data_IF_128870291549
#
_entry.id   IF_128870291549
#
_cell.length_a   1.000
_cell.length_b   1.000
_cell.length_c   1.000
_cell.angle_alpha   90.00
_cell.angle_beta   90.00
_cell.angle_gamma   90.00
#
_symmetry.space_group_name_H-M   'P 1'
#
loop_
_entity.id
_entity.type
_entity.pdbx_description
1 polymer ?
#
# COMPACT_ATOMS: atom_id res chain seq x y z
N UNK A 1 3.90 28.90 -20.95
CA UNK A 1 3.52 29.74 -20.37
C UNK A 1 3.73 30.88 -19.89
N UNK A 2 4.24 32.08 -19.52
CA UNK A 2 5.40 33.13 -19.64
C UNK A 2 5.07 33.79 -18.59
N UNK A 3 4.02 33.80 -18.00
CA UNK A 3 3.38 34.23 -16.77
C UNK A 3 2.53 33.25 -15.62
N UNK A 4 3.01 33.21 -14.59
CA UNK A 4 2.37 32.83 -13.38
C UNK A 4 0.74 33.15 -12.59
N UNK A 5 0.31 32.48 -11.59
CA UNK A 5 -0.59 33.22 -10.56
C UNK A 5 0.44 33.99 -9.80
N UNK A 6 0.38 35.31 -9.14
CA UNK A 6 0.77 35.69 -8.31
C UNK A 6 1.86 36.51 -8.66
N UNK A 7 1.99 36.36 -10.08
CA UNK A 7 3.44 37.69 -10.66
C UNK A 7 2.99 39.29 -10.61
N UNK A 8 3.54 39.86 -10.18
CA UNK A 8 3.65 41.20 -10.48
C UNK A 8 4.03 41.83 -11.53
N UNK A 9 3.08 42.59 -12.85
CA UNK A 9 3.24 43.03 -13.68
C UNK A 9 2.74 44.36 -13.76
N UNK A 10 3.23 44.87 -14.75
CA UNK A 10 2.79 46.05 -15.11
C UNK A 10 2.24 46.22 -16.60
N UNK A 11 1.28 47.11 -17.30
CA UNK A 11 0.97 47.31 -18.59
C UNK A 11 1.58 47.84 -19.19
N UNK A 12 1.78 47.31 -20.26
CA UNK A 12 2.64 48.12 -21.43
C UNK A 12 2.50 49.34 -21.85
N UNK A 13 1.03 49.51 -22.37
CA UNK A 13 0.25 50.60 -22.83
C UNK A 13 0.23 51.22 -21.61
N UNK A 14 -0.59 50.82 -20.57
CA UNK A 14 -1.00 51.56 -19.91
C UNK A 14 -0.25 52.15 -18.47
N UNK A 15 -0.61 53.27 -17.38
CA UNK A 15 0.59 53.54 -15.94
C UNK A 15 -0.18 52.61 -14.85
N UNK A 16 -0.75 51.41 -15.19
CA UNK A 16 -1.86 50.38 -14.50
C UNK A 16 -0.20 49.03 -13.44
N UNK A 17 -0.46 48.55 -12.89
CA UNK A 17 0.50 47.37 -12.50
C UNK A 17 -0.99 46.54 -11.20
N UNK A 18 -0.61 45.84 -11.25
CA UNK A 18 -1.31 44.71 -10.80
C UNK A 18 -0.95 43.00 -10.57
N UNK A 19 -1.63 42.07 -9.93
CA UNK A 19 -1.19 40.96 -9.80
C UNK A 19 -1.60 40.08 -10.77
N UNK A 20 -0.98 39.20 -11.63
CA UNK A 20 -2.08 37.74 -12.48
C UNK A 20 -2.46 37.70 -11.23
N UNK A 21 -4.15 37.54 -10.94
CA UNK A 21 -4.70 36.58 -10.13
C UNK A 21 -5.45 35.47 -11.19
N UNK A 22 -5.00 34.95 -12.55
CA UNK A 22 -6.43 34.32 -13.07
C UNK A 22 -5.52 34.18 -14.58
N UNK A 23 -5.13 32.61 -14.89
CA UNK A 23 -4.42 32.46 -16.02
C UNK A 23 -5.50 32.03 -17.25
N UNK A 24 -6.10 32.49 -17.97
CA UNK A 24 -7.95 32.50 -18.63
C UNK A 24 -6.96 31.32 -19.92
N UNK A 25 -6.16 31.47 -20.21
CA UNK A 25 -5.77 30.59 -21.12
C UNK A 25 -4.21 31.23 -21.56
N UNK A 26 -3.11 30.65 -23.08
CA UNK A 26 -1.72 30.63 -22.90
C UNK A 26 -1.65 31.81 -23.71
N UNK A 27 -2.76 33.18 -24.31
CA UNK A 27 -2.17 34.48 -24.67
C UNK A 27 -3.21 35.64 -24.10
N UNK A 28 -4.14 34.77 -22.84
CA UNK A 28 -5.04 36.10 -21.76
C UNK A 28 -4.86 35.86 -20.24
N UNK A 29 -4.55 37.02 -19.62
CA UNK A 29 -4.65 36.82 -18.28
C UNK A 29 -5.56 37.51 -17.37
N UNK A 30 -5.84 38.05 -16.28
CA UNK A 30 -6.57 38.39 -15.51
C UNK A 30 -5.64 38.89 -14.11
N UNK A 31 -5.28 40.66 -14.71
CA UNK A 31 -4.77 41.15 -13.39
C UNK A 31 -5.64 42.01 -13.10
N UNK A 32 -5.34 41.98 -11.61
CA UNK A 32 -6.07 42.49 -10.55
C UNK A 32 -5.06 43.84 -10.04
N UNK A 33 -5.54 45.08 -9.97
CA UNK A 33 -4.76 46.05 -9.19
C UNK A 33 -5.22 46.42 -8.12
N UNK A 34 -4.83 47.79 -7.78
CA UNK A 34 -5.43 48.16 -6.46
C UNK A 34 -7.11 48.74 -5.60
N UNK A 35 -7.32 48.46 -7.06
CA UNK A 35 -9.21 48.63 -6.82
C UNK A 35 -9.74 47.54 -7.00
N UNK A 36 -9.06 46.37 -6.53
CA UNK A 36 -9.84 45.13 -6.55
C UNK A 36 -10.47 44.74 -7.80
N UNK A 37 -9.88 45.26 -9.32
CA UNK A 37 -11.04 44.71 -10.34
C UNK A 37 -10.20 44.20 -11.07
N UNK A 38 -10.34 42.87 -11.20
CA UNK A 38 -9.71 42.01 -12.42
C UNK A 38 -10.15 42.61 -13.69
N UNK A 39 -9.14 42.82 -14.38
CA UNK A 39 -8.78 43.26 -15.89
C UNK A 39 -8.38 41.95 -16.93
N UNK A 40 -8.93 41.36 -17.73
CA UNK A 40 -8.52 40.60 -18.83
C UNK A 40 -7.72 41.45 -19.59
N UNK A 41 -6.35 41.06 -19.68
CA UNK A 41 -5.14 41.73 -20.55
C UNK A 41 -4.62 40.57 -21.37
N UNK A 42 -4.24 40.91 -22.75
CA UNK A 42 -3.12 40.00 -23.20
C UNK A 42 -1.50 39.40 -22.68
N UNK A 43 -1.40 38.53 -22.34
CA UNK A 43 -0.06 38.32 -21.95
C UNK A 43 1.45 39.08 -22.64
N UNK A 44 0.99 39.47 -24.16
CA UNK A 44 2.13 40.42 -24.55
C UNK A 44 1.98 42.21 -24.59
N UNK A 45 0.82 42.09 -23.79
CA UNK A 45 0.32 43.58 -23.14
C UNK A 45 0.83 43.72 -21.42
N UNK A 46 1.68 43.26 -21.00
CA UNK A 46 1.79 43.22 -19.72
C UNK A 46 3.80 42.66 -19.65
N UNK A 47 4.39 43.20 -18.64
CA UNK A 47 5.87 43.11 -18.19
C UNK A 47 6.17 42.83 -16.80
N UNK A 48 6.88 42.20 -16.42
CA UNK A 48 7.32 42.13 -15.23
C UNK A 48 7.97 43.22 -14.43
N UNK A 49 7.54 43.52 -13.46
CA UNK A 49 8.32 44.55 -12.36
C UNK A 49 8.78 44.14 -11.46
N UNK A 50 10.44 44.42 -12.02
CA UNK A 50 11.11 43.56 -11.26
C UNK A 50 11.81 44.74 -10.38
N UNK A 51 11.66 44.58 -9.26
CA UNK A 51 12.05 45.24 -7.58
C UNK A 51 11.02 45.72 -6.78
N UNK A 52 10.08 44.62 -6.59
CA UNK A 52 9.71 44.01 -5.37
C UNK A 52 9.47 42.46 -5.31
N UNK A 53 9.84 42.30 -4.12
CA UNK A 53 11.20 41.24 -4.19
C UNK A 53 9.89 40.07 -4.11
N UNK A 54 10.22 38.96 -5.60
CA UNK A 54 10.60 37.29 -5.37
C UNK A 54 11.63 37.75 -6.04
N UNK A 55 12.74 36.95 -5.19
CA UNK A 55 14.44 36.05 -5.80
C UNK A 55 14.21 35.86 -7.00
N UNK A 56 14.81 35.88 -8.29
CA UNK A 56 14.73 35.29 -9.69
C UNK A 56 14.83 33.72 -8.81
N UNK A 57 13.74 32.79 -8.76
CA UNK A 57 13.72 31.18 -8.68
C UNK A 57 14.28 30.53 -9.69
N UNK A 58 15.44 31.16 -10.00
CA UNK A 58 16.40 30.25 -11.28
C UNK A 58 17.43 29.67 -10.57
N UNK A 59 17.02 29.13 -9.18
CA UNK A 59 17.75 27.89 -8.45
C UNK A 59 16.96 27.14 -9.42
N UNK A 60 17.39 26.23 -10.63
CA UNK A 60 17.53 24.78 -11.15
C UNK A 60 17.26 24.15 -10.27
N UNK A 61 15.82 23.90 -9.91
CA UNK A 61 14.82 23.33 -8.66
C UNK A 61 15.96 21.71 -9.17
N UNK A 62 15.98 21.35 -8.22
CA UNK A 62 17.06 19.94 -8.20
C UNK A 62 16.34 19.22 -9.02
N UNK A 63 16.93 18.98 -10.41
CA UNK A 63 16.05 18.06 -11.02
C UNK A 63 15.59 16.45 -10.60
N UNK A 64 14.40 16.36 -10.16
CA UNK A 64 14.32 15.54 -9.21
C UNK A 64 14.23 14.18 -10.40
N UNK A 65 15.13 13.19 -10.05
CA UNK A 65 15.18 12.14 -10.93
C UNK A 65 13.79 11.43 -10.97
N UNK A 66 13.17 11.77 -11.99
CA UNK A 66 11.89 10.67 -11.36
C UNK A 66 12.73 9.19 -11.83
N UNK A 67 12.15 8.20 -11.08
CA UNK A 67 12.82 7.28 -11.07
C UNK A 67 11.94 6.32 -12.58
N UNK A 68 12.80 6.21 -13.31
CA UNK A 68 12.15 5.20 -14.32
C UNK A 68 11.83 3.82 -13.90
N UNK A 69 10.28 3.42 -14.03
CA UNK A 69 9.89 2.18 -13.42
C UNK A 69 8.41 2.37 -13.12
N UNK A 70 7.35 1.50 -12.79
CA UNK A 70 6.22 1.36 -12.42
C UNK A 70 6.00 2.65 -10.90
N UNK A 71 5.01 2.77 -11.16
CA UNK A 71 4.80 4.29 -9.92
C UNK A 71 4.18 3.66 -8.31
N UNK A 72 5.03 3.30 -7.37
CA UNK A 72 5.43 2.74 -6.22
C UNK A 72 4.35 3.01 -5.49
N UNK A 73 2.92 3.19 -5.26
CA UNK A 73 2.36 3.90 -3.83
C UNK A 73 2.16 3.63 -2.80
N UNK A 74 2.75 2.44 -2.39
CA UNK A 74 3.67 1.27 -1.03
C UNK A 74 4.78 1.66 -0.72
N UNK A 75 4.94 1.69 0.93
CA UNK A 75 6.42 1.60 1.24
C UNK A 75 7.55 2.70 2.17
N UNK A 76 6.52 3.09 2.91
CA UNK A 76 6.88 4.30 3.76
C UNK A 76 6.92 3.39 5.39
N UNK A 77 8.62 3.30 5.32
CA UNK A 77 9.04 2.29 6.44
C UNK A 77 10.06 3.32 7.52
N UNK A 78 9.34 3.30 9.00
CA UNK A 78 10.19 3.33 10.06
C UNK A 78 11.39 2.21 10.07
N UNK A 79 12.90 2.77 10.01
CA UNK A 79 13.97 1.56 10.46
C UNK A 79 14.76 2.19 11.39
N UNK A 80 14.93 1.00 12.54
CA UNK A 80 15.80 1.58 13.59
C UNK A 80 16.94 0.74 13.80
N UNK A 81 18.06 1.58 13.47
CA UNK A 81 19.29 0.68 13.48
C UNK A 81 20.01 0.96 14.30
N UNK A 82 20.64 -0.02 15.42
CA UNK A 82 21.86 0.31 16.25
C UNK A 82 23.10 0.99 15.85
N UNK A 83 23.81 1.68 16.48
CA UNK A 83 24.87 2.32 16.36
C UNK A 83 26.32 1.16 16.01
N UNK A 84 26.79 1.45 15.80
CA UNK A 84 27.90 0.26 15.86
C UNK A 84 28.77 0.87 16.74
N UNK A 85 29.14 1.62 17.12
CA UNK A 85 30.29 2.77 17.98
C UNK A 85 29.79 2.66 19.28
N UNK A 86 28.94 3.38 19.26
CA UNK A 86 27.80 3.58 20.80
C UNK A 86 27.09 2.33 21.07
N UNK A 87 27.32 1.73 22.35
CA UNK A 87 26.66 0.97 23.07
C UNK A 87 24.86 0.98 22.81
N UNK A 88 24.38 0.26 23.09
CA UNK A 88 22.41 0.82 23.17
C UNK A 88 21.83 1.86 22.60
N UNK A 89 22.72 2.64 21.21
CA UNK A 89 22.12 3.88 20.68
C UNK A 89 21.90 3.15 19.79
N UNK A 90 19.93 3.79 19.35
CA UNK A 90 19.70 3.29 17.67
C UNK A 90 19.38 4.74 17.13
N UNK A 91 19.26 4.47 16.14
CA UNK A 91 18.77 5.60 15.20
C UNK A 91 17.72 5.46 14.34
N UNK A 92 16.61 6.38 14.17
CA UNK A 92 15.40 6.27 13.57
C UNK A 92 15.26 7.18 12.18
N UNK A 93 15.30 5.96 11.31
CA UNK A 93 15.48 6.57 9.56
C UNK A 93 14.02 6.43 9.27
N UNK A 94 13.48 7.27 8.48
CA UNK A 94 12.10 7.16 7.92
C UNK A 94 12.96 6.74 6.38
N UNK A 95 12.36 5.64 5.84
CA UNK A 95 12.79 5.23 4.46
C UNK A 95 11.29 5.15 3.62
N UNK A 96 11.72 5.85 2.77
CA UNK A 96 10.87 6.34 1.70
C UNK A 96 10.97 5.04 0.01
N UNK A 97 10.48 4.17 -0.19
CA UNK A 97 10.54 3.25 -1.11
C UNK A 97 9.35 3.58 -1.99
N UNK A 98 8.73 4.85 -1.63
CA UNK A 98 7.25 4.71 -3.18
C UNK A 98 7.89 6.05 -3.79
N UNK A 99 7.32 5.92 -4.97
CA UNK A 99 7.35 7.32 -6.00
C UNK A 99 6.80 8.41 -5.50
N UNK A 100 6.29 8.71 -4.35
CA UNK A 100 6.42 10.06 -3.85
C UNK A 100 7.09 10.75 -2.96
N UNK A 101 7.31 12.23 -3.51
CA UNK A 101 7.76 13.14 -2.42
C UNK A 101 7.13 13.37 -0.81
N UNK A 102 7.74 12.53 0.06
CA UNK A 102 7.19 12.60 1.74
C UNK A 102 7.68 13.78 2.10
N UNK A 103 6.47 14.84 2.42
CA UNK A 103 6.38 16.14 3.45
C UNK A 103 6.16 15.40 4.77
N UNK A 104 7.31 15.51 5.79
CA UNK A 104 7.33 14.64 7.07
C UNK A 104 7.78 15.27 8.02
N UNK A 105 6.53 15.11 9.45
CA UNK A 105 6.64 15.18 10.43
C UNK A 105 7.25 14.48 11.36
N UNK A 106 7.83 14.77 12.62
CA UNK A 106 7.30 13.67 13.58
C UNK A 106 7.49 14.32 15.02
N UNK A 107 6.61 13.86 15.77
CA UNK A 107 6.68 14.12 17.08
C UNK A 107 6.66 13.41 17.93
N UNK A 108 7.19 13.53 19.28
CA UNK A 108 7.38 12.81 20.51
C UNK A 108 5.67 13.21 21.49
N UNK A 109 5.25 12.51 22.07
CA UNK A 109 4.30 12.76 23.16
C UNK A 109 4.62 12.20 24.40
N UNK A 110 4.69 12.51 25.99
CA UNK A 110 5.06 12.09 26.83
C UNK A 110 4.45 13.14 27.74
N UNK A 111 3.51 12.03 28.47
CA UNK A 111 2.43 12.72 29.63
C UNK A 111 1.70 13.98 28.56
N UNK A 112 1.90 15.46 29.31
CA UNK A 112 1.01 16.14 28.75
C UNK A 112 1.79 17.37 27.65
N UNK A 113 3.81 16.46 27.77
CA UNK A 113 3.89 17.63 26.69
C UNK A 113 4.00 16.38 25.11
N UNK A 114 3.93 17.56 24.06
CA UNK A 114 4.29 17.16 22.74
C UNK A 114 5.45 18.06 22.50
N UNK A 115 6.17 17.43 21.47
CA UNK A 115 7.53 18.23 20.89
C UNK A 115 7.53 17.27 19.41
N UNK A 116 7.71 18.69 18.47
CA UNK A 116 8.37 18.21 17.43
C UNK A 116 10.21 17.79 17.23
N UNK A 117 10.31 16.97 16.99
CA UNK A 117 11.42 15.98 16.79
C UNK A 117 12.73 16.33 15.35
N UNK A 118 11.02 16.19 14.38
CA UNK A 118 11.56 16.59 13.12
C UNK A 118 10.73 16.81 12.04
N UNK A 119 11.29 17.56 10.92
CA UNK A 119 10.03 18.09 10.00
C UNK A 119 11.48 18.17 8.31
N UNK A 120 10.49 18.11 7.36
CA UNK A 120 11.55 17.45 6.66
C UNK A 120 10.40 17.06 5.29
N UNK A 121 11.55 17.34 4.26
CA UNK A 121 10.96 16.66 3.06
C UNK A 121 11.86 15.26 2.67
N UNK A 122 11.70 14.22 2.10
CA UNK A 122 12.47 13.47 1.35
C UNK A 122 11.90 12.24 0.55
N UNK A 123 13.13 12.73 -0.47
CA UNK A 123 12.92 12.38 -1.78
C UNK A 123 12.30 10.97 -2.17
N UNK A 124 11.42 10.26 -3.47
CA UNK A 124 11.14 9.46 -3.50
C UNK A 124 12.47 8.12 -3.95
N UNK A 125 12.34 6.90 -2.85
CA UNK A 125 13.54 6.25 -2.98
C UNK A 125 14.55 6.71 -2.37
N UNK A 126 14.18 7.86 -1.59
CA UNK A 126 15.07 8.00 0.02
C UNK A 126 15.51 7.49 1.26
N UNK A 127 16.08 8.46 2.59
CA UNK A 127 15.90 8.18 3.36
C UNK A 127 16.32 8.76 4.07
N UNK A 128 16.03 9.22 5.41
CA UNK A 128 16.23 10.58 6.67
C UNK A 128 16.67 9.62 7.75
N UNK A 129 17.57 10.48 8.42
CA UNK A 129 17.44 9.96 9.75
C UNK A 129 16.58 11.39 10.75
N UNK A 130 15.80 10.75 11.22
CA UNK A 130 14.61 11.78 12.44
C UNK A 130 14.69 11.48 13.58
N UNK A 131 15.62 10.49 14.23
CA UNK A 131 15.42 10.56 15.35
C UNK A 131 16.51 9.96 16.25
N UNK A 132 16.94 9.97 16.98
CA UNK A 132 18.09 8.64 17.94
C UNK A 132 17.55 8.81 19.34
N UNK A 133 17.93 7.87 19.91
CA UNK A 133 17.74 7.48 21.29
C UNK A 133 18.45 6.00 22.08
N UNK A 134 18.60 6.06 23.31
CA UNK A 134 18.45 4.81 24.07
C UNK A 134 17.65 3.29 24.39
N UNK A 135 18.29 2.18 23.56
CA UNK A 135 17.44 1.21 23.04
C UNK A 135 17.50 0.51 24.78
N UNK A 136 18.37 0.45 25.82
CA UNK A 136 18.15 0.02 27.02
C UNK A 136 16.74 0.97 27.58
N UNK A 137 16.86 2.27 27.12
CA UNK A 137 15.75 3.01 27.68
C UNK A 137 14.41 3.66 27.52
N UNK A 138 13.84 1.96 26.32
CA UNK A 138 13.08 1.81 25.86
C UNK A 138 11.71 1.93 26.55
N UNK A 139 12.00 1.58 28.27
CA UNK A 139 10.21 1.93 29.22
C UNK A 139 9.98 3.01 28.99
N UNK A 140 11.22 4.81 28.58
CA UNK A 140 10.78 5.80 29.05
C UNK A 140 10.54 6.54 27.21
N UNK A 141 10.74 5.56 26.51
CA UNK A 141 10.63 6.34 25.34
C UNK A 141 8.91 6.57 25.09
N UNK A 142 8.98 8.04 24.65
CA UNK A 142 7.48 8.77 24.45
C UNK A 142 6.68 7.75 22.90
N UNK A 143 5.55 8.07 22.74
CA UNK A 143 4.94 7.88 21.90
C UNK A 143 5.05 8.50 20.87
N UNK A 144 5.68 8.13 19.54
CA UNK A 144 5.92 8.71 18.69
C UNK A 144 4.81 9.01 17.20
N UNK A 145 4.62 10.21 16.82
CA UNK A 145 3.46 10.63 15.97
C UNK A 145 4.03 10.61 14.55
N UNK A 146 3.75 10.09 13.77
CA UNK A 146 4.33 10.34 12.10
C UNK A 146 3.26 10.81 11.45
N UNK A 147 3.55 12.19 10.99
CA UNK A 147 2.45 13.36 10.16
C UNK A 147 3.10 13.38 8.40
N UNK A 148 2.54 12.39 7.35
CA UNK A 148 3.38 12.34 6.14
C UNK A 148 2.22 12.70 5.26
N UNK A 149 2.59 13.65 4.24
CA UNK A 149 1.87 14.32 2.97
C UNK A 149 2.88 13.78 2.05
N UNK A 150 1.92 12.70 0.95
CA UNK A 150 2.58 12.22 -0.15
C UNK A 150 2.08 13.77 -1.31
N UNK A 151 2.87 13.68 -2.20
CA UNK A 151 3.36 14.71 -3.16
C UNK A 151 3.70 13.92 -4.56
N UNK A 152 3.47 14.36 -5.44
CA UNK A 152 4.05 14.05 -6.85
C UNK A 152 3.34 15.33 -8.25
N UNK A 153 4.45 15.21 -8.77
CA UNK A 153 4.32 15.74 -10.30
C UNK A 153 3.68 15.06 -11.65
N UNK A 154 3.41 13.62 -11.17
CA UNK A 154 2.69 13.01 -12.44
C UNK A 154 1.27 12.50 -12.50
N UNK A 155 0.35 12.15 -12.95
CA UNK A 155 -0.64 12.30 -12.86
C UNK A 155 -1.43 10.68 -12.16
N UNK A 156 -1.36 11.34 -10.89
CA UNK A 156 -1.76 9.60 -10.07
C UNK A 156 -2.76 10.79 -9.11
N UNK A 157 -4.37 9.57 -8.67
CA UNK A 157 -4.92 9.75 -7.96
C UNK A 157 -4.37 10.39 -6.09
N UNK A 158 -4.78 11.19 -5.88
CA UNK A 158 -4.28 11.72 -4.79
C UNK A 158 -4.61 10.66 -3.25
N UNK A 159 -3.34 10.83 -2.67
CA UNK A 159 -3.01 9.96 -1.56
C UNK A 159 -3.59 10.63 -0.66
N UNK A 160 -4.15 10.06 0.68
CA UNK A 160 -4.55 10.63 1.67
C UNK A 160 -3.20 10.86 2.58
N UNK A 161 -2.88 11.92 3.65
CA UNK A 161 -2.44 11.81 4.57
C UNK A 161 -1.96 10.53 5.73
N UNK A 162 -1.21 10.17 5.80
CA UNK A 162 -0.58 8.52 6.77
C UNK A 162 -0.64 9.83 8.04
N UNK A 163 -1.27 9.69 9.07
CA UNK A 163 -1.05 9.66 10.62
C UNK A 163 -0.94 8.24 11.18
N UNK A 164 0.66 7.94 11.11
CA UNK A 164 0.42 6.86 12.30
C UNK A 164 1.73 7.40 13.68
N UNK A 165 0.66 6.66 14.35
CA UNK A 165 1.12 6.96 16.05
C UNK A 165 1.51 5.48 16.78
N UNK A 166 3.03 5.35 17.25
CA UNK A 166 2.83 4.41 18.01
C UNK A 166 3.78 4.13 19.32
N UNK A 167 3.79 3.64 20.22
CA UNK A 167 4.44 3.78 21.49
C UNK A 167 5.48 2.48 21.35
N UNK A 168 6.87 2.45 20.78
CA UNK A 168 7.25 0.86 20.49
C UNK A 168 7.60 0.30 21.56
N UNK A 169 7.25 -0.72 21.99
CA UNK A 169 7.91 -1.88 23.02
C UNK A 169 8.79 -2.33 22.76
N UNK A 170 9.08 -3.75 23.36
CA UNK A 170 10.36 -4.78 23.28
C UNK A 170 9.72 -5.90 22.13
N UNK A 171 8.46 -6.37 22.07
CA UNK A 171 7.98 -7.32 21.18
C UNK A 171 8.20 -6.49 19.79
N UNK A 172 8.35 -5.60 19.41
CA UNK A 172 8.51 -4.44 18.27
C UNK A 172 9.97 -4.61 17.68
N UNK A 173 11.00 -5.31 18.84
CA UNK A 173 12.69 -5.33 18.33
C UNK A 173 13.06 -6.67 18.51
N UNK A 174 11.63 -7.74 18.51
CA UNK A 174 11.94 -9.16 19.04
C UNK A 174 12.14 -9.77 18.11
N UNK A 175 11.78 -9.40 16.07
CA UNK A 175 11.89 -9.93 15.40
C UNK A 175 13.91 -10.23 15.10
N UNK A 176 14.12 -10.61 13.86
CA UNK A 176 15.56 -10.28 13.07
C UNK A 176 15.35 -8.90 12.64
N UNK A 177 16.48 -8.69 12.77
CA UNK A 177 17.05 -7.12 11.84
C UNK A 177 17.22 -7.76 10.11
N UNK A 178 16.64 -6.67 9.60
CA UNK A 178 16.67 -7.14 7.93
C UNK A 178 17.48 -5.80 7.30
N UNK A 179 18.16 -5.96 6.50
CA UNK A 179 18.79 -5.34 5.23
C UNK A 179 17.92 -3.48 5.28
N UNK A 180 18.29 -2.87 5.84
CA UNK A 180 17.63 -1.14 5.34
C UNK A 180 17.57 -0.81 3.84
N UNK A 181 16.76 -0.68 3.31
CA UNK A 181 16.63 -0.53 1.99
C UNK A 181 17.85 1.25 1.69
N UNK A 182 18.46 1.52 0.68
CA UNK A 182 19.48 2.72 0.45
C UNK A 182 20.46 2.65 1.49
N UNK A 183 20.24 2.41 2.92
CA UNK A 183 21.47 2.36 3.81
C UNK A 183 22.58 0.98 4.03
N UNK A 184 21.77 -0.17 3.58
CA UNK A 184 22.80 -1.10 3.27
C UNK A 184 23.17 -1.56 4.81
N UNK A 185 22.49 -1.39 5.90
CA UNK A 185 22.86 -1.32 7.26
C UNK A 185 21.67 -2.56 7.65
N UNK A 186 21.52 -2.82 8.58
CA UNK A 186 20.66 -4.14 9.86
C UNK A 186 20.03 -3.21 10.54
N UNK A 187 18.90 -3.44 10.32
CA UNK A 187 17.91 -2.55 11.69
C UNK A 187 16.53 -3.46 11.60
N UNK A 188 15.65 -2.85 12.40
CA UNK A 188 14.22 -3.17 12.74
C UNK A 188 13.18 -1.97 12.03
N UNK A 189 12.66 -3.26 10.84
CA UNK A 189 11.79 -2.61 9.61
C UNK A 189 10.48 -2.81 9.94
N UNK A 190 9.82 -1.63 10.40
CA UNK A 190 8.61 -1.63 10.74
C UNK A 190 7.38 -0.87 9.86
N UNK A 191 6.63 -0.85 8.95
CA UNK A 191 5.84 -0.48 7.66
C UNK A 191 5.07 0.47 8.11
N UNK A 192 4.77 1.35 7.78
CA UNK A 192 3.60 2.67 8.47
C UNK A 192 2.79 2.73 7.52
N UNK A 193 2.56 2.65 6.21
CA UNK A 193 1.73 2.55 5.32
C UNK A 193 1.16 1.39 5.37
N UNK A 194 0.68 0.31 5.71
CA UNK A 194 0.31 -0.73 5.72
C UNK A 194 -1.35 -0.70 6.71
N UNK A 195 -2.22 -1.34 6.05
CA UNK A 195 -3.38 -1.07 6.22
C UNK A 195 -3.42 -1.88 7.75
N UNK A 196 -3.72 -1.10 8.52
CA UNK A 196 -4.23 -1.58 10.07
C UNK A 196 -5.05 -3.20 9.86
N UNK A 197 -5.03 -4.06 10.13
CA UNK A 197 -6.01 -5.15 9.96
C UNK A 197 -6.66 -4.92 11.35
N UNK A 198 -7.91 -4.29 11.23
CA UNK A 198 -8.99 -3.96 12.37
C UNK A 198 -9.18 -5.72 12.61
N UNK A 199 -8.46 -5.99 13.23
CA UNK A 199 -8.86 -7.63 14.18
C UNK A 199 -9.72 -7.43 14.98
N UNK A 200 -10.93 -7.59 15.06
CA UNK A 200 -12.20 -6.86 16.01
C UNK A 200 -11.73 -8.22 17.30
N UNK A 201 -11.33 -7.71 18.11
CA UNK A 201 -11.23 -8.51 19.55
C UNK A 201 -12.19 -9.70 19.81
N UNK A 202 -13.57 -9.39 19.27
CA UNK A 202 -14.24 -10.93 19.11
C UNK A 202 -14.02 -11.51 18.67
N UNK A 203 -13.12 -11.41 17.04
CA UNK A 203 -12.77 -12.60 16.31
C UNK A 203 -11.83 -13.30 17.37
N UNK A 204 -11.00 -12.80 17.67
CA UNK A 204 -9.82 -13.50 18.43
C UNK A 204 -9.78 -14.11 19.17
N UNK A 205 -10.96 -13.49 20.53
CA UNK A 205 -11.10 -14.40 21.55
C UNK A 205 -11.88 -16.09 20.85
N UNK A 206 -12.88 -15.86 19.94
CA UNK A 206 -12.98 -17.39 18.91
C UNK A 206 -11.76 -17.72 18.56
N UNK A 207 -10.86 -16.98 18.26
CA UNK A 207 -9.50 -17.55 17.68
C UNK A 207 -8.78 -18.64 19.03
N UNK A 208 -8.66 -18.24 20.25
CA UNK A 208 -7.96 -18.45 21.07
C UNK A 208 -8.91 -19.64 22.04
N UNK A 209 -9.97 -19.86 21.85
CA UNK A 209 -10.64 -21.34 22.40
C UNK A 209 -10.42 -22.27 21.63
N UNK A 210 -10.17 -22.18 20.00
CA UNK A 210 -10.17 -23.61 19.54
C UNK A 210 -8.85 -24.07 20.04
N UNK A 211 -8.77 -25.49 20.79
CA UNK A 211 -7.54 -25.89 20.92
C UNK A 211 -6.95 -26.09 19.37
N UNK A 212 -5.22 -25.65 20.12
CA UNK A 212 -4.33 -26.09 19.00
C UNK A 212 -4.63 -27.25 17.78
N UNK A 213 -4.88 -26.88 17.00
CA UNK A 213 -4.92 -28.28 15.97
C UNK A 213 -3.67 -27.62 15.65
N UNK A 214 -2.91 -29.18 15.75
CA UNK A 214 -1.53 -29.12 15.04
C UNK A 214 -1.44 -28.52 13.54
N UNK A 215 -0.52 -28.01 13.56
CA UNK A 215 -0.19 -27.33 11.99
C UNK A 215 0.00 -28.67 10.89
N UNK A 216 -1.06 -29.03 10.28
CA UNK A 216 -1.22 -30.15 9.44
C UNK A 216 -0.28 -29.41 8.66
N UNK A 217 0.61 -29.61 8.57
CA UNK A 217 1.48 -29.73 7.10
C UNK A 217 0.57 -29.85 5.55
N UNK A 218 0.39 -29.03 5.17
CA UNK A 218 -0.61 -29.36 3.73
C UNK A 218 0.44 -29.96 2.60
N UNK A 219 -0.25 -31.56 3.28
CA UNK A 219 0.52 -32.81 2.58
C UNK A 219 0.03 -32.20 1.03
N UNK A 220 0.83 -32.43 -0.07
CA UNK A 220 0.86 -32.16 -1.55
C UNK A 220 -0.40 -32.95 -2.17
N UNK A 221 -1.32 -31.84 -2.48
CA UNK A 221 -2.50 -32.71 -2.71
C UNK A 221 -2.50 -33.99 -3.54
N UNK A 222 -3.84 -34.46 -3.53
CA UNK A 222 -3.41 -35.93 -4.35
C UNK A 222 -3.93 -35.23 -6.02
N UNK A 223 -3.59 -35.97 -6.65
CA UNK A 223 -3.95 -35.40 -8.54
C UNK A 223 -5.29 -35.61 -8.93
N UNK A 224 -6.03 -36.51 -7.55
CA UNK A 224 -7.06 -36.47 -8.01
C UNK A 224 -8.38 -36.49 -6.33
N UNK A 225 -9.34 -35.83 -6.77
CA UNK A 225 -9.83 -35.20 -5.71
C UNK A 225 -11.39 -35.58 -5.46
N UNK A 226 -11.63 -36.63 -4.43
CA UNK A 226 -13.27 -36.54 -5.01
C UNK A 226 -14.02 -35.52 -3.95
N UNK A 227 -15.22 -35.40 -4.46
CA UNK A 227 -15.66 -34.37 -3.96
C UNK A 227 -16.97 -34.58 -3.32
N UNK A 228 -17.49 -35.69 -3.29
CA UNK A 228 -19.07 -36.98 -3.14
C UNK A 228 -18.51 -36.50 -1.81
N UNK A 229 -19.77 -36.13 -0.96
CA UNK A 229 -20.19 -35.78 0.44
C UNK A 229 -19.94 -37.12 1.59
N UNK A 230 -19.91 -38.26 0.75
CA UNK A 230 -20.01 -39.82 1.37
C UNK A 230 -18.18 -39.58 1.50
N UNK A 231 -17.33 -38.95 0.87
CA UNK A 231 -15.60 -39.31 1.08
C UNK A 231 -15.54 -37.91 2.07
N UNK A 232 -16.04 -36.85 2.02
CA UNK A 232 -15.72 -35.33 2.95
C UNK A 232 -16.07 -35.81 4.15
N UNK A 233 -17.78 -36.24 4.85
CA UNK A 233 -18.19 -36.52 6.12
C UNK A 233 -19.13 -38.09 5.81
N UNK A 234 -19.00 -38.41 7.53
CA UNK A 234 -19.96 -39.41 7.79
C UNK A 234 -21.31 -39.35 7.90
N UNK A 235 -21.08 -38.09 8.38
CA UNK A 235 -23.01 -37.55 9.20
C UNK A 235 -23.56 -37.19 8.17
N UNK A 236 -23.19 -37.27 6.74
CA UNK A 236 -24.04 -36.65 5.47
C UNK A 236 -25.65 -36.78 5.35
N UNK A 237 -25.64 -37.66 6.54
CA UNK A 237 -27.24 -37.97 6.26
C UNK A 237 -28.39 -37.20 6.56
N UNK A 238 -27.69 -36.24 7.68
CA UNK A 238 -27.90 -35.30 8.82
C UNK A 238 -27.98 -33.60 8.09
N UNK A 239 -27.42 -34.08 6.82
CA UNK A 239 -27.17 -32.33 6.49
C UNK A 239 -28.41 -32.17 5.24
N UNK A 240 -28.84 -30.82 4.85
CA UNK A 240 -29.12 -30.11 3.95
C UNK A 240 -28.87 -29.91 3.08
N UNK A 241 -29.34 -30.31 1.65
CA UNK A 241 -28.51 -29.72 0.33
C UNK A 241 -27.70 -29.04 -0.02
N UNK A 242 -27.96 -27.92 0.58
CA UNK A 242 -27.58 -26.31 0.56
C UNK A 242 -26.21 -26.63 1.62
N UNK A 243 -26.39 -27.17 2.59
CA UNK A 243 -25.17 -27.50 3.47
C UNK A 243 -24.28 -28.45 2.99
N UNK A 244 -24.46 -29.44 2.77
CA UNK A 244 -23.82 -30.47 1.66
C UNK A 244 -22.56 -29.80 0.26
N UNK A 245 -23.86 -28.66 0.31
CA UNK A 245 -23.22 -28.08 -1.62
C UNK A 245 -21.85 -27.60 -0.67
N UNK A 246 -22.12 -26.27 -0.28
CA UNK A 246 -20.81 -25.66 0.80
C UNK A 246 -20.42 -25.98 1.29
N UNK A 247 -19.88 -27.68 1.83
CA UNK A 247 -19.14 -27.95 2.63
C UNK A 247 -18.36 -28.59 1.38
N UNK A 248 -18.61 -29.28 0.10
CA UNK A 248 -17.91 -29.57 -1.10
C UNK A 248 -17.42 -28.41 -1.73
N UNK A 249 -17.98 -27.00 -2.15
CA UNK A 249 -17.34 -25.84 -2.66
C UNK A 249 -16.35 -25.80 -1.40
N UNK A 250 -16.09 -25.85 -0.26
CA UNK A 250 -15.33 -25.46 0.59
C UNK A 250 -14.14 -26.28 0.40
N UNK A 251 -14.44 -27.50 0.42
CA UNK A 251 -13.60 -28.84 0.11
C UNK A 251 -12.57 -28.56 -1.32
N UNK A 252 -13.39 -28.29 -2.33
CA UNK A 252 -12.79 -27.75 -3.16
C UNK A 252 -12.01 -27.00 -3.28
N UNK A 253 -12.08 -25.71 -2.90
CA UNK A 253 -11.44 -24.40 -2.55
C UNK A 253 -10.19 -24.70 -1.89
N UNK A 254 -10.01 -25.36 -0.94
CA UNK A 254 -9.01 -25.60 0.23
C UNK A 254 -7.78 -26.63 -0.65
N UNK A 255 -8.53 -27.63 -1.74
CA UNK A 255 -7.63 -28.11 -2.81
C UNK A 255 -6.98 -27.78 -3.75
N UNK A 256 -7.66 -26.50 -3.78
CA UNK A 256 -7.43 -25.95 -5.40
C UNK A 256 -6.29 -24.66 -4.84
N UNK A 257 -6.63 -24.21 -3.74
CA UNK A 257 -5.54 -23.44 -3.38
C UNK A 257 -3.74 -24.42 -2.86
N UNK A 258 -4.20 -25.43 -1.88
CA UNK A 258 -2.96 -26.59 -1.80
C UNK A 258 -2.04 -26.34 -3.01
N UNK A 259 -3.30 -27.11 -4.44
CA UNK A 259 -2.93 -27.37 -5.04
C UNK A 259 -1.79 -26.16 -6.39
N UNK A 260 -2.14 -24.94 -6.02
CA UNK A 260 -1.66 -23.55 -6.35
C UNK A 260 -0.44 -23.14 -5.45
N UNK A 261 -0.59 -23.57 -3.99
CA UNK A 261 0.59 -22.98 -3.13
C UNK A 261 1.64 -24.29 -3.88
N UNK A 262 1.67 -25.58 -4.11
CA UNK A 262 2.66 -26.64 -4.17
C UNK A 262 2.73 -26.77 -5.96
N UNK A 263 2.36 -25.60 -6.36
CA UNK A 263 2.94 -25.50 -7.99
C UNK A 263 2.65 -27.06 -8.90
N UNK A 264 1.28 -27.29 -8.29
CA UNK A 264 1.15 -28.38 -9.19
C UNK A 264 0.26 -28.12 -10.35
N UNK A 265 0.87 -29.13 -11.89
CA UNK A 265 0.59 -28.68 -13.31
C UNK A 265 -1.16 -28.67 -13.10
N UNK A 266 -1.79 -30.14 -13.07
CA UNK A 266 -2.82 -30.38 -13.32
C UNK A 266 -3.20 -31.05 -12.09
N UNK A 267 -4.67 -31.22 -11.48
CA UNK A 267 -5.77 -31.65 -10.61
C UNK A 267 -7.24 -31.70 -11.21
N UNK A 268 -7.52 -33.05 -10.56
CA UNK A 268 -8.97 -33.79 -11.21
C UNK A 268 -9.59 -33.58 -9.99
N UNK A 269 -10.63 -32.74 -10.14
CA UNK A 269 -11.99 -33.10 -9.49
C UNK A 269 -13.51 -33.71 -9.75
N UNK A 270 -13.49 -34.40 -9.04
CA UNK A 270 -14.88 -35.67 -8.90
C UNK A 270 -16.07 -35.88 -8.40
N UNK A 271 -16.70 -34.70 -8.82
CA UNK A 271 -17.94 -33.73 -8.67
C UNK A 271 -19.14 -34.66 -8.70
N UNK A 272 -19.08 -35.92 -9.47
CA UNK A 272 -20.29 -36.92 -9.58
C UNK A 272 -21.62 -36.76 -10.77
N UNK A 273 -22.12 -37.19 -11.45
CA UNK A 273 -23.19 -37.08 -12.46
C UNK A 273 -24.44 -36.10 -12.06
N UNK A 274 -24.61 -35.87 -11.03
CA UNK A 274 -25.71 -35.51 -10.19
C UNK A 274 -27.07 -34.65 -10.93
N UNK A 275 -27.75 -33.65 -10.38
CA UNK A 275 -28.28 -32.73 -11.34
C UNK A 275 -27.28 -31.21 -11.86
N UNK A 276 -26.16 -31.27 -11.95
CA UNK A 276 -25.11 -30.67 -12.71
C UNK A 276 -24.48 -29.51 -11.52
N UNK A 277 -25.50 -29.00 -10.09
CA UNK A 277 -25.41 -28.16 -9.43
C UNK A 277 -24.01 -27.88 -9.35
N UNK A 278 -22.78 -28.20 -8.92
CA UNK A 278 -21.66 -28.48 -7.89
C UNK A 278 -20.79 -28.21 -9.17
N UNK A 279 -20.89 -29.14 -10.59
CA UNK A 279 -20.06 -29.17 -11.59
C UNK A 279 -20.21 -27.47 -12.14
N UNK A 280 -21.78 -26.56 -11.78
CA UNK A 280 -21.66 -25.42 -12.74
C UNK A 280 -20.90 -24.17 -11.25
N UNK A 281 -20.91 -24.78 -10.05
CA UNK A 281 -20.62 -23.67 -9.59
C UNK A 281 -18.99 -23.53 -9.16
N UNK A 282 -18.22 -24.98 -9.50
CA UNK A 282 -16.82 -25.44 -9.72
C UNK A 282 -16.44 -23.82 -10.58
N UNK A 283 -17.09 -24.69 -12.17
CA UNK A 283 -16.69 -23.89 -13.25
C UNK A 283 -16.72 -22.71 -13.18
N UNK A 284 -17.65 -22.08 -12.46
CA UNK A 284 -18.03 -20.39 -12.11
C UNK A 284 -16.90 -19.74 -11.63
N UNK A 285 -16.47 -21.04 -10.51
CA UNK A 285 -15.64 -20.67 -9.24
C UNK A 285 -13.74 -20.14 -10.50
N UNK A 286 -13.48 -21.66 -11.11
CA UNK A 286 -12.65 -22.03 -12.28
C UNK A 286 -12.38 -20.52 -12.94
N UNK A 287 -13.62 -20.04 -13.47
CA UNK A 287 -13.30 -19.03 -14.66
C UNK A 287 -12.98 -17.98 -14.22
N UNK A 288 -13.26 -17.83 -12.56
CA UNK A 288 -13.06 -16.28 -11.60
C UNK A 288 -11.30 -16.19 -11.52
N UNK A 289 -10.77 -17.47 -11.32
CA UNK A 289 -9.73 -17.87 -10.70
C UNK A 289 -8.43 -17.23 -11.78
N UNK A 290 -7.85 -16.37 -11.59
CA UNK A 290 -6.41 -16.30 -12.44
C UNK A 290 -5.37 -16.93 -12.51
N UNK A 291 -5.14 -17.69 -11.18
CA UNK A 291 -4.30 -18.55 -11.40
C UNK A 291 -4.33 -20.09 -12.12
N UNK A 292 -5.59 -20.38 -12.79
CA UNK A 292 -6.01 -21.26 -13.68
C UNK A 292 -6.05 -20.74 -15.06
N UNK A 293 -4.92 -21.87 -15.55
CA UNK A 293 -4.51 -21.72 -16.73
C UNK A 293 -5.81 -22.48 -18.14
N UNK A 294 -6.83 -23.31 -17.65
CA UNK A 294 -8.11 -23.80 -18.80
C UNK A 294 -8.48 -24.92 -17.48
N UNK A 295 -9.44 -25.31 -17.78
CA UNK A 295 -9.86 -26.41 -17.05
C UNK A 295 -11.05 -27.11 -18.38
N UNK A 296 -11.29 -28.79 -18.11
CA UNK A 296 -12.28 -29.11 -18.91
C UNK A 296 -12.59 -30.13 -18.34
N UNK A 297 -13.73 -30.66 -18.94
CA UNK A 297 -14.13 -32.53 -18.58
C UNK A 297 -13.45 -33.46 -18.19
N UNK A 298 -13.05 -34.04 -17.21
CA UNK A 298 -11.93 -34.93 -17.19
C UNK A 298 -12.23 -36.38 -17.96
N UNK A 299 -11.40 -37.53 -18.22
CA UNK A 299 -11.71 -38.20 -19.31
C UNK A 299 -13.37 -39.38 -19.16
N UNK A 300 -13.82 -39.00 -19.87
CA UNK A 300 -14.95 -39.79 -20.28
C UNK A 300 -14.97 -41.10 -19.54
N UNK A 301 -13.98 -42.33 -20.24
CA UNK A 301 -13.71 -43.52 -19.91
C UNK A 301 -13.41 -44.09 -18.53
N UNK A 302 -12.92 -43.06 -17.76
CA UNK A 302 -12.54 -43.41 -16.69
C UNK A 302 -13.66 -43.09 -15.14
N UNK A 303 -14.05 -41.55 -15.62
CA UNK A 303 -15.26 -41.21 -14.70
C UNK A 303 -16.81 -40.42 -15.50
N UNK A 304 -16.90 -40.86 -16.63
CA UNK A 304 -17.95 -40.15 -17.32
C UNK A 304 -18.09 -38.70 -17.18
N UNK A 305 -18.90 -38.16 -16.85
CA UNK A 305 -18.91 -36.45 -17.24
C UNK A 305 -19.43 -36.11 -15.30
N UNK A 306 -18.34 -36.98 -14.72
CA UNK A 306 -18.47 -36.49 -12.98
C UNK A 306 -17.39 -35.38 -12.65
N UNK A 307 -16.52 -35.15 -13.85
CA UNK A 307 -15.17 -35.20 -13.21
C UNK A 307 -14.61 -33.66 -13.72
N UNK A 308 -14.32 -32.75 -13.52
CA UNK A 308 -13.83 -31.55 -13.79
C UNK A 308 -11.66 -31.65 -13.88
N UNK A 309 -11.35 -31.41 -14.44
CA UNK A 309 -10.13 -31.69 -14.50
C UNK A 309 -9.41 -29.82 -14.81
N UNK A 310 -8.47 -29.71 -14.27
CA UNK A 310 -7.53 -28.22 -14.05
C UNK A 310 -6.40 -28.06 -14.25
N UNK A 311 -5.71 -27.01 -15.44
CA UNK A 311 -4.87 -26.79 -15.17
C UNK A 311 -4.19 -25.50 -14.92
N UNK A 312 -3.20 -25.84 -13.70
CA UNK A 312 -2.82 -24.55 -13.23
C UNK A 312 -1.89 -23.69 -13.69
N UNK A 313 -1.62 -22.56 -13.69
CA UNK A 313 0.03 -22.12 -14.28
C UNK A 313 1.11 -22.40 -13.87
#
# INVERSE_FOLDING_TARGET
MKYKLGDFVRFVDEKMEGYVTRIIDDQMIGVTGDDDFEIPVLANKVTFVHGRGEESHDEEAPQIKIPEGEFKTTGVHIAIIPDVNANSLVHFYLVNETSYQLLTALHTKQQKQQKGEYAGIIEPQAVAKIYSSKLSDLQLWPSFVFQIVFYTKQAQPVKEPLQYSEQFKAKDFAGAKKTVPYLKQQGWLIQLDEPEIIIDPEQLKESFFRPAQEKQEIQKPATEIDLHIEQLREDYHFLGSSEILAIQISHFNKALEAAIVHQVHEITFIHGTGNGILRHELHKLLAKNQKVKTFMDAQKEKFGYGATKVFLK
#
